data_IF_524387780647
#
_entry.id   IF_524387780647
#
_cell.length_a   1.000
_cell.length_b   1.000
_cell.length_c   1.000
_cell.angle_alpha   90.00
_cell.angle_beta   90.00
_cell.angle_gamma   90.00
#
_symmetry.space_group_name_H-M   'P 1'
#
loop_
_entity.id
_entity.type
_entity.pdbx_description
1 polymer ?
#
# COMPACT_ATOMS: atom_id res chain seq x y z
N UNK A 1 10.27 21.04 -0.92
CA UNK A 1 10.01 21.53 0.60
C UNK A 1 8.54 20.40 1.04
N UNK A 2 7.62 20.98 0.52
CA UNK A 2 6.17 20.39 1.13
C UNK A 2 5.97 19.29 0.49
N UNK A 3 5.89 18.97 -0.91
CA UNK A 3 6.03 17.67 -1.74
C UNK A 3 6.81 16.67 -1.01
N UNK A 4 8.19 16.96 -0.70
CA UNK A 4 9.54 15.80 -0.30
C UNK A 4 8.69 15.38 1.19
N UNK A 5 8.24 16.74 2.16
CA UNK A 5 7.71 16.29 2.99
C UNK A 5 6.92 15.20 2.96
N UNK A 6 5.77 15.27 2.18
CA UNK A 6 4.73 14.54 1.80
C UNK A 6 5.13 13.38 1.68
N UNK A 7 6.18 13.14 0.53
CA UNK A 7 6.11 11.57 0.21
C UNK A 7 7.00 11.07 1.14
N UNK A 8 7.66 11.67 1.88
CA UNK A 8 8.71 11.46 3.47
C UNK A 8 7.45 10.60 4.31
N UNK A 9 6.59 11.09 4.31
CA UNK A 9 5.50 11.26 5.27
C UNK A 9 4.89 10.07 4.93
N UNK A 10 4.62 9.54 3.36
CA UNK A 10 3.81 8.36 2.88
C UNK A 10 4.52 7.22 2.53
N UNK A 11 5.99 7.65 2.72
CA UNK A 11 6.49 6.31 2.64
C UNK A 11 7.37 5.98 4.06
N UNK A 12 7.22 6.86 5.05
CA UNK A 12 7.09 6.42 6.29
C UNK A 12 5.92 5.55 7.04
N UNK A 13 4.37 5.97 6.53
CA UNK A 13 3.23 5.51 7.12
C UNK A 13 3.68 4.04 6.07
N UNK A 14 4.00 4.33 4.89
CA UNK A 14 3.92 2.85 4.31
C UNK A 14 5.02 1.17 4.92
N UNK A 15 6.16 2.06 5.86
CA UNK A 15 6.87 1.22 6.08
C UNK A 15 6.60 1.13 7.45
N UNK A 16 5.82 1.50 8.11
CA UNK A 16 5.41 1.82 9.32
C UNK A 16 3.98 0.50 9.75
N UNK A 17 3.55 0.60 8.64
CA UNK A 17 2.21 -0.44 8.26
C UNK A 17 3.37 -2.04 7.79
N UNK A 18 3.75 -1.80 7.13
CA UNK A 18 4.71 -3.18 6.37
C UNK A 18 5.79 -3.87 7.96
N UNK A 19 6.13 -3.13 8.79
CA UNK A 19 6.42 -3.59 10.03
C UNK A 19 5.30 -3.56 11.08
N UNK A 20 4.60 -4.06 10.78
CA UNK A 20 3.37 -3.89 12.36
C UNK A 20 3.74 -3.10 12.95
N UNK A 21 4.08 -1.56 12.80
CA UNK A 21 4.05 -0.71 13.76
C UNK A 21 3.52 0.44 13.78
N UNK A 22 2.50 1.19 14.86
CA UNK A 22 1.59 1.90 15.00
C UNK A 22 1.46 3.12 14.04
N UNK A 23 0.99 2.94 13.23
CA UNK A 23 0.59 4.63 12.58
C UNK A 23 0.33 5.85 12.94
N UNK A 24 1.23 6.39 14.29
CA UNK A 24 0.89 7.70 14.75
C UNK A 24 1.21 8.98 14.46
N UNK A 25 1.13 10.13 14.53
CA UNK A 25 1.76 11.31 14.73
C UNK A 25 3.40 11.41 15.20
N UNK A 26 3.70 10.21 16.41
CA UNK A 26 4.31 10.72 16.84
C UNK A 26 5.52 9.61 16.58
N UNK A 27 5.16 8.30 15.83
CA UNK A 27 6.02 7.80 15.39
C UNK A 27 6.16 7.92 13.60
N UNK A 28 5.03 8.77 13.19
CA UNK A 28 5.59 9.36 12.06
C UNK A 28 6.61 10.52 11.97
N UNK A 29 6.44 11.45 12.95
CA UNK A 29 7.12 12.59 13.17
C UNK A 29 8.81 12.30 13.64
N UNK A 30 9.17 11.25 14.37
CA UNK A 30 10.24 10.43 14.95
C UNK A 30 10.59 9.91 13.55
N UNK A 31 10.20 8.97 12.92
CA UNK A 31 10.80 8.23 11.14
C UNK A 31 10.91 9.51 10.54
N UNK A 32 9.91 9.99 10.08
CA UNK A 32 10.18 11.51 8.74
C UNK A 32 11.26 12.79 9.38
N UNK A 33 11.77 12.67 10.57
CA UNK A 33 12.68 13.67 11.08
C UNK A 33 11.71 15.05 10.34
N UNK A 34 10.63 15.27 11.30
CA UNK A 34 9.44 15.58 10.87
C UNK A 34 8.86 16.54 12.27
N UNK A 35 9.46 17.78 12.29
CA UNK A 35 8.27 18.24 13.80
C UNK A 35 7.29 18.05 13.80
N UNK A 36 6.07 17.57 15.13
CA UNK A 36 5.20 17.31 15.01
C UNK A 36 3.97 18.67 14.95
N UNK A 37 4.49 19.60 15.32
CA UNK A 37 3.81 21.18 15.14
C UNK A 37 3.66 21.10 13.29
N UNK A 38 4.57 20.18 12.37
CA UNK A 38 4.60 20.83 10.69
C UNK A 38 3.55 19.38 10.71
N UNK A 39 3.70 18.69 11.29
CA UNK A 39 2.56 17.62 11.06
C UNK A 39 0.83 17.98 11.20
N UNK A 40 1.02 18.61 12.31
CA UNK A 40 -0.50 19.24 12.47
C UNK A 40 -0.88 20.41 11.62
N UNK A 41 0.05 21.28 11.55
CA UNK A 41 -0.35 22.56 10.94
C UNK A 41 -0.39 22.44 9.76
N UNK A 42 0.00 21.23 8.65
CA UNK A 42 -0.17 20.89 7.52
C UNK A 42 -1.70 20.22 6.65
N UNK A 43 -2.54 20.34 6.98
CA UNK A 43 -3.42 19.64 6.31
C UNK A 43 -3.77 18.54 5.68
N UNK A 44 -2.70 18.56 4.49
CA UNK A 44 -2.46 17.57 3.69
C UNK A 44 -1.51 16.63 4.26
N UNK A 45 -0.49 16.86 5.15
CA UNK A 45 0.68 15.63 5.65
C UNK A 45 -0.25 15.21 6.52
N UNK A 46 -1.48 15.57 7.29
CA UNK A 46 -2.51 15.29 8.56
C UNK A 46 -3.23 14.36 8.28
N UNK A 47 -3.66 14.43 6.54
CA UNK A 47 -4.97 13.63 5.86
C UNK A 47 -4.09 12.43 5.44
N UNK A 48 -3.01 12.18 5.17
CA UNK A 48 -2.41 11.10 4.70
C UNK A 48 -2.05 10.65 5.95
N UNK A 49 -1.55 10.85 6.72
CA UNK A 49 -1.58 10.11 8.46
C UNK A 49 -2.60 9.36 8.64
N UNK A 50 -3.45 10.41 9.03
CA UNK A 50 -5.08 9.65 9.22
C UNK A 50 -5.98 9.04 8.29
N UNK A 51 -5.40 8.50 6.93
CA UNK A 51 -6.23 7.24 6.07
C UNK A 51 -5.32 6.29 6.06
N UNK A 52 -3.87 6.64 6.16
CA UNK A 52 -2.78 5.44 6.82
C UNK A 52 -3.62 4.45 8.03
N UNK A 53 -3.48 5.43 9.07
CA UNK A 53 -3.99 5.05 10.61
C UNK A 53 -5.74 4.18 10.57
N UNK A 54 -6.14 5.03 9.72
CA UNK A 54 -7.80 4.29 9.71
C UNK A 54 -7.89 3.12 8.92
N UNK A 55 -6.56 3.14 7.53
CA UNK A 55 -6.75 1.90 7.14
C UNK A 55 -5.65 0.94 7.88
N UNK A 56 -4.96 0.95 8.69
CA UNK A 56 -4.06 0.13 9.55
C UNK A 56 -5.24 -0.67 10.57
N UNK A 57 -6.34 0.46 11.17
CA UNK A 57 -6.92 -0.15 12.06
C UNK A 57 -7.83 -0.91 11.75
N UNK A 58 -8.68 -0.68 10.36
CA UNK A 58 -9.24 -1.44 9.90
C UNK A 58 -9.01 -3.18 9.09
N UNK A 59 -7.70 -2.84 8.73
CA UNK A 59 -6.57 -4.36 8.78
C UNK A 59 -6.41 -5.03 9.86
N UNK A 60 -6.39 -3.78 11.26
CA UNK A 60 -6.34 -4.89 12.19
C UNK A 60 -7.69 -5.89 12.89
N UNK A 61 -8.40 -5.43 12.16
CA UNK A 61 -10.04 -5.96 12.29
C UNK A 61 -9.67 -6.96 11.72
N UNK A 62 -10.61 -8.26 12.26
CA UNK A 62 -11.11 -9.71 11.68
C UNK A 62 -11.37 -9.50 9.64
N UNK A 63 -12.16 -8.10 10.12
CA UNK A 63 -13.28 -8.42 8.74
C UNK A 63 -11.85 -7.48 7.74
N UNK A 64 -11.37 -6.43 8.06
CA UNK A 64 -10.20 -6.02 7.65
C UNK A 64 -9.57 -6.89 6.82
N UNK A 65 -9.19 -7.53 7.64
CA UNK A 65 -7.85 -8.87 7.30
C UNK A 65 -8.69 -9.43 6.08
N UNK A 66 -10.23 -10.48 6.35
CA UNK A 66 -10.58 -10.84 5.78
C UNK A 66 -11.02 -10.31 3.58
N UNK A 67 -11.15 -8.98 4.19
CA UNK A 67 -11.42 -8.34 2.43
C UNK A 67 -10.21 -8.08 2.10
N UNK A 68 -8.61 -7.77 2.69
CA UNK A 68 -7.66 -7.59 2.09
C UNK A 68 -7.52 -9.41 1.31
N UNK A 69 -7.40 -10.39 2.30
CA UNK A 69 -7.24 -11.53 1.57
C UNK A 69 -8.19 -11.88 0.45
N UNK A 70 -9.50 -11.63 0.52
CA UNK A 70 -10.50 -11.47 -0.51
C UNK A 70 -9.92 -11.25 -1.90
N UNK A 71 -9.41 -9.44 -1.65
CA UNK A 71 -8.91 -8.63 -2.68
C UNK A 71 -7.79 -9.32 -3.45
N UNK A 72 -6.66 -9.98 -2.66
CA UNK A 72 -5.17 -10.89 -2.73
C UNK A 72 -5.95 -12.10 -3.63
N UNK A 73 -6.48 -12.61 -3.12
CA UNK A 73 -7.24 -13.75 -4.00
C UNK A 73 -8.01 -13.84 -5.21
N UNK A 74 -8.71 -12.57 -5.55
CA UNK A 74 -9.37 -11.83 -6.50
C UNK A 74 -8.03 -11.68 -7.87
N UNK A 75 -7.01 -10.72 -6.94
CA UNK A 75 -6.23 -10.30 -7.83
C UNK A 75 -5.05 -11.75 -8.45
N UNK A 76 -4.88 -12.62 -7.55
CA UNK A 76 -4.01 -13.66 -8.22
C UNK A 76 -4.82 -14.65 -9.20
N UNK A 77 -6.15 -14.60 -9.08
CA UNK A 77 -6.83 -15.35 -10.15
C UNK A 77 -6.58 -14.44 -11.61
N UNK A 78 -7.16 -13.13 -11.44
CA UNK A 78 -6.61 -12.63 -12.27
C UNK A 78 -5.31 -12.40 -13.59
N UNK A 79 -4.64 -12.53 -12.62
CA UNK A 79 -3.21 -12.96 -12.76
C UNK A 79 -2.99 -14.48 -13.61
N UNK A 80 -4.03 -15.22 -12.90
CA UNK A 80 -3.65 -16.91 -13.40
C UNK A 80 -4.28 -16.83 -14.97
N UNK A 81 -5.53 -16.19 -14.89
CA UNK A 81 -5.96 -15.96 -16.22
C UNK A 81 -5.20 -15.60 -17.12
N UNK A 82 -4.51 -14.54 -16.67
CA UNK A 82 -3.90 -13.84 -17.74
C UNK A 82 -2.71 -14.40 -18.62
N UNK A 83 -1.89 -15.24 -17.71
CA UNK A 83 -0.95 -16.29 -17.61
C UNK A 83 -1.57 -17.34 -18.96
N UNK A 84 -2.43 -17.84 -18.44
CA UNK A 84 -3.17 -18.94 -19.30
C UNK A 84 -3.23 -18.25 -20.83
N UNK A 85 -3.88 -17.50 -20.63
CA UNK A 85 -4.26 -16.50 -21.69
C UNK A 85 -2.83 -16.41 -22.78
N UNK A 86 -1.54 -16.32 -22.05
CA UNK A 86 -0.65 -15.61 -22.64
C UNK A 86 -0.13 -17.18 -23.18
N UNK A 87 0.00 -18.35 -22.71
CA UNK A 87 0.44 -19.61 -23.00
C UNK A 87 -0.38 -19.91 -24.54
N UNK A 88 -1.41 -19.93 -24.54
CA UNK A 88 -2.09 -20.17 -24.68
C UNK A 88 -2.30 -19.27 -26.42
N UNK A 89 -1.74 -17.91 -26.35
CA UNK A 89 -1.03 -16.98 -27.16
C UNK A 89 -0.44 -17.33 -27.68
N UNK A 90 0.72 -17.91 -27.42
CA UNK A 90 2.64 -18.31 -27.44
C UNK A 90 2.28 -19.70 -28.01
N UNK A 91 0.91 -20.66 -28.08
CA UNK A 91 1.44 -21.70 -28.58
C UNK A 91 0.33 -21.78 -29.74
N UNK A 92 -0.67 -20.83 -30.46
CA UNK A 92 -0.85 -20.72 -31.54
C UNK A 92 0.16 -20.02 -32.26
N UNK A 93 0.72 -19.04 -32.01
CA UNK A 93 2.18 -18.52 -32.72
C UNK A 93 2.86 -19.18 -32.97
N UNK A 94 3.34 -20.36 -31.94
CA UNK A 94 4.02 -21.60 -32.31
C UNK A 94 4.02 -22.77 -33.67
N UNK A 95 3.21 -22.30 -34.75
CA UNK A 95 3.55 -23.51 -35.62
C UNK A 95 4.60 -23.43 -36.45
N UNK A 96 5.52 -24.91 -35.79
CA UNK A 96 6.28 -25.55 -36.96
C UNK A 96 7.25 -24.63 -37.09
N UNK A 97 8.14 -24.28 -37.02
CA UNK A 97 9.75 -23.87 -37.32
C UNK A 97 10.47 -25.23 -37.81
N UNK A 98 9.71 -25.75 -38.86
CA UNK A 98 10.79 -27.19 -39.37
C UNK A 98 11.15 -26.39 -40.31
#
# INVERSE_FOLDING_TARGET
MTRDHLRRVEQVCIDLTTTGSPVTFTAVAEAAQIARATLYRNRELRAVIDDHRTRQTDARTLTGLATEVAQLRSIVETLASTVTAHEERLRRLSPRNR
#
